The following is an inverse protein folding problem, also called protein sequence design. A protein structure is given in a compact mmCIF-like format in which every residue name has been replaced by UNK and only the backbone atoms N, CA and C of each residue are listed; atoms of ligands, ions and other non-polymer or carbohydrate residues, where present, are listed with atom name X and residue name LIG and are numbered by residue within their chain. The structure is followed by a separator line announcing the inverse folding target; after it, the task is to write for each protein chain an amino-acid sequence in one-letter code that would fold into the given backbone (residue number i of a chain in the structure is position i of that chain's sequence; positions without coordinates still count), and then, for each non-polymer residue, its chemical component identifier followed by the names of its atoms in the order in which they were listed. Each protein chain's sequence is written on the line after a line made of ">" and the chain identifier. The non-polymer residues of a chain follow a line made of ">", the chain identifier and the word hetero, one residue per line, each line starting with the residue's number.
data_IF_261955518803
#
_entry.id   IF_261955518803
#
_cell.length_a   1.000
_cell.length_b   1.000
_cell.length_c   1.000
_cell.angle_alpha   90.00
_cell.angle_beta   90.00
_cell.angle_gamma   90.00
#
_symmetry.space_group_name_H-M   'P 1'
#
loop_
_entity.id
_entity.type
_entity.pdbx_description
1 polymer ?
#
# COMPACT_ATOMS: atom_id res chain seq x y z
N UNK A 1 34.44 -67.09 16.82
CA UNK A 1 34.02 -68.32 15.39
C UNK A 1 31.83 -68.37 15.29
N UNK A 2 31.75 -67.67 14.80
CA UNK A 2 31.73 -67.31 13.10
C UNK A 2 31.57 -66.00 12.44
N UNK A 3 31.41 -65.30 11.94
CA UNK A 3 31.31 -64.20 11.44
C UNK A 3 30.54 -64.05 10.00
N UNK A 4 29.66 -63.52 9.77
CA UNK A 4 28.65 -63.18 8.40
C UNK A 4 28.08 -61.82 8.54
N UNK A 5 28.14 -60.70 7.92
CA UNK A 5 28.27 -59.97 6.56
C UNK A 5 27.42 -58.96 6.30
N UNK A 6 27.84 -58.05 6.15
CA UNK A 6 26.92 -56.80 6.08
C UNK A 6 26.17 -56.71 4.92
N UNK A 7 25.03 -56.13 5.51
CA UNK A 7 24.47 -54.91 3.73
C UNK A 7 23.93 -53.81 4.58
N UNK A 8 24.69 -52.60 3.72
CA UNK A 8 24.67 -51.32 3.95
C UNK A 8 23.43 -51.07 3.30
N UNK A 9 22.06 -50.56 3.49
CA UNK A 9 21.53 -49.47 2.42
C UNK A 9 21.81 -47.77 3.06
N UNK A 10 22.67 -47.49 2.11
CA UNK A 10 22.78 -46.43 1.79
C UNK A 10 21.48 -45.43 1.35
N UNK A 11 21.23 -44.84 2.87
CA UNK A 11 20.01 -43.97 2.22
C UNK A 11 20.76 -42.19 1.59
N UNK A 12 21.07 -42.12 0.29
CA UNK A 12 21.55 -40.94 -0.21
C UNK A 12 20.46 -39.99 0.33
N UNK A 13 21.60 -39.22 1.45
CA UNK A 13 20.90 -37.68 1.41
C UNK A 13 20.73 -36.81 0.19
N UNK A 14 19.92 -36.57 -0.24
CA UNK A 14 19.79 -35.74 -1.74
C UNK A 14 20.29 -34.07 -1.26
N UNK A 15 21.25 -33.67 -2.14
CA UNK A 15 21.79 -32.58 -1.90
C UNK A 15 20.61 -31.59 -1.75
N UNK A 16 20.16 -30.73 -0.74
CA UNK A 16 19.34 -29.89 -0.91
C UNK A 16 19.98 -29.17 -1.72
N UNK A 17 19.93 -28.64 -2.97
CA UNK A 17 19.65 -27.58 -4.33
C UNK A 17 20.02 -26.30 -3.37
N UNK A 18 20.60 -25.61 -2.75
CA UNK A 18 21.16 -24.39 -2.15
C UNK A 18 21.36 -23.86 -3.75
N UNK A 19 20.16 -22.72 -4.36
CA UNK A 19 20.13 -21.97 -5.53
C UNK A 19 21.72 -20.65 -4.92
N UNK A 20 22.36 -21.21 -6.29
CA UNK A 20 23.55 -20.51 -6.52
C UNK A 20 23.39 -18.90 -5.72
N UNK A 21 24.03 -18.47 -4.81
CA UNK A 21 24.12 -16.81 -4.46
C UNK A 21 24.55 -16.22 -5.91
N UNK A 22 23.89 -15.23 -6.16
CA UNK A 22 24.68 -14.66 -7.47
C UNK A 22 25.34 -13.07 -6.62
N UNK A 23 26.24 -13.09 -7.04
CA UNK A 23 27.11 -11.73 -6.30
C UNK A 23 27.01 -10.99 -7.26
N UNK A 24 26.23 -9.66 -6.92
CA UNK A 24 25.32 -8.91 -7.84
C UNK A 24 25.57 -7.24 -6.81
N UNK A 25 27.09 -6.63 -7.33
CA UNK A 25 26.81 -5.27 -6.71
C UNK A 25 26.07 -4.55 -7.75
N UNK A 26 25.69 -3.32 -7.60
CA UNK A 26 24.91 -2.29 -8.16
C UNK A 26 23.65 -2.33 -8.50
N UNK A 27 22.79 -1.29 -7.93
CA UNK A 27 21.54 -1.12 -8.39
C UNK A 27 21.56 -0.10 -9.64
N UNK A 28 21.91 -0.68 -11.10
CA UNK A 28 21.82 -0.24 -12.20
C UNK A 28 21.18 -1.02 -13.09
N UNK A 29 19.58 -0.31 -13.09
CA UNK A 29 18.70 -0.96 -14.18
C UNK A 29 18.24 -2.32 -14.19
N UNK A 30 18.00 -2.87 -13.48
CA UNK A 30 17.20 -3.88 -13.72
C UNK A 30 15.97 -4.23 -14.53
N UNK A 31 15.99 -4.75 -15.83
CA UNK A 31 15.37 -4.56 -16.84
C UNK A 31 13.92 -5.75 -16.58
N UNK A 32 13.79 -5.69 -15.40
CA UNK A 32 12.97 -6.57 -14.82
C UNK A 32 10.97 -6.59 -15.57
N UNK A 33 10.78 -5.13 -15.26
CA UNK A 33 9.99 -4.76 -16.25
C UNK A 33 10.00 -5.39 -17.94
N UNK A 34 10.44 -5.77 -18.48
CA UNK A 34 10.46 -6.34 -19.38
C UNK A 34 10.52 -7.65 -19.46
N UNK A 35 9.86 -8.60 -18.28
CA UNK A 35 9.36 -9.81 -18.54
C UNK A 35 7.99 -9.79 -18.18
N UNK A 36 7.30 -8.52 -18.02
CA UNK A 36 6.27 -8.38 -17.95
C UNK A 36 5.40 -8.33 -18.98
N UNK A 37 4.37 -8.95 -19.94
CA UNK A 37 4.19 -9.10 -21.13
C UNK A 37 2.61 -9.26 -20.97
N UNK A 38 1.77 -8.94 -22.47
CA UNK A 38 0.66 -9.37 -22.24
C UNK A 38 0.33 -10.65 -22.12
N UNK A 39 0.69 -11.77 -22.48
CA UNK A 39 0.50 -12.89 -21.88
C UNK A 39 0.30 -12.98 -20.28
N UNK A 40 1.38 -12.49 -19.61
CA UNK A 40 1.42 -12.30 -18.50
C UNK A 40 0.48 -12.15 -17.45
N UNK A 41 -0.17 -10.40 -18.12
CA UNK A 41 -1.34 -10.04 -17.17
C UNK A 41 -2.66 -10.55 -18.28
N UNK A 42 -2.56 -10.82 -19.11
CA UNK A 42 -3.80 -11.85 -19.83
C UNK A 42 -4.07 -12.91 -18.86
N UNK A 43 -3.16 -13.88 -18.81
CA UNK A 43 -3.36 -15.13 -18.13
C UNK A 43 -3.49 -14.91 -16.11
N UNK A 44 -3.50 -13.98 -15.97
CA UNK A 44 -3.97 -13.41 -14.85
C UNK A 44 -5.23 -13.00 -14.18
N UNK A 45 -5.42 -12.02 -15.39
CA UNK A 45 -6.39 -11.48 -15.45
C UNK A 45 -8.04 -12.28 -15.63
N UNK A 46 -7.49 -13.20 -16.50
CA UNK A 46 -8.74 -14.03 -16.99
C UNK A 46 -8.84 -14.90 -16.01
N UNK A 47 -7.80 -15.62 -15.24
CA UNK A 47 -7.99 -16.57 -14.07
C UNK A 47 -8.71 -16.23 -12.94
N UNK A 48 -8.59 -14.63 -12.54
CA UNK A 48 -9.71 -14.26 -11.73
C UNK A 48 -10.84 -14.10 -12.15
N UNK A 49 -11.11 -13.76 -13.72
CA UNK A 49 -12.57 -13.45 -13.76
C UNK A 49 -13.43 -14.68 -14.15
N UNK A 50 -12.55 -15.91 -13.96
CA UNK A 50 -13.44 -17.33 -14.16
C UNK A 50 -14.00 -17.56 -12.82
N UNK A 51 -13.98 -16.98 -12.03
CA UNK A 51 -14.59 -17.03 -10.43
C UNK A 51 -15.74 -16.88 -10.37
N UNK A 52 -16.27 -15.51 -11.25
CA UNK A 52 -17.67 -14.95 -11.60
C UNK A 52 -17.06 -13.52 -10.96
N UNK A 53 -18.80 -13.02 -10.49
CA UNK A 53 -18.83 -12.09 -9.46
C UNK A 53 -17.96 -12.45 -8.10
N UNK A 54 -17.05 -11.83 -8.05
CA UNK A 54 -16.42 -12.57 -6.76
C UNK A 54 -16.67 -11.38 -5.50
N UNK A 55 -18.39 -11.57 -5.06
CA UNK A 55 -18.99 -10.50 -4.57
C UNK A 55 -18.45 -10.60 -2.93
N UNK A 56 -18.19 -9.97 -2.19
CA UNK A 56 -18.02 -10.04 -0.63
C UNK A 56 -18.22 -11.00 0.43
N UNK A 57 -17.70 -12.30 0.77
CA UNK A 57 -18.31 -12.91 1.63
C UNK A 57 -18.93 -14.36 0.82
N UNK A 58 -18.95 -14.21 -0.63
CA UNK A 58 -19.09 -15.42 -1.94
C UNK A 58 -18.28 -16.59 -1.32
N UNK A 59 -18.61 -17.65 -1.60
CA UNK A 59 -17.68 -18.44 -1.67
C UNK A 59 -16.84 -18.13 -3.17
N UNK A 60 -17.39 -17.87 -4.26
CA UNK A 60 -16.21 -17.04 -5.20
C UNK A 60 -15.39 -16.20 -4.96
N UNK A 61 -15.43 -15.29 -4.10
CA UNK A 61 -14.45 -14.75 -3.78
C UNK A 61 -13.80 -15.37 -2.86
N UNK A 62 -14.26 -16.18 -1.73
CA UNK A 62 -13.04 -17.07 -1.16
C UNK A 62 -12.16 -18.09 -1.83
N UNK A 63 -12.57 -18.78 -3.04
CA UNK A 63 -12.21 -19.29 -4.26
C UNK A 63 -10.84 -18.93 -4.54
N UNK A 64 -11.36 -17.33 -4.43
CA UNK A 64 -10.03 -16.10 -5.84
C UNK A 64 -9.28 -15.87 -4.76
N UNK A 65 -9.25 -15.71 -3.25
CA UNK A 65 -8.46 -15.66 -2.25
C UNK A 65 -7.40 -16.88 -1.83
N UNK A 66 -8.06 -18.26 -2.12
CA UNK A 66 -7.12 -19.02 -2.22
C UNK A 66 -6.58 -19.55 -3.41
N UNK A 67 -6.75 -19.15 -4.66
CA UNK A 67 -6.18 -19.32 -5.98
C UNK A 67 -4.98 -18.31 -5.84
N UNK A 68 -4.98 -16.50 -5.51
CA UNK A 68 -4.20 -15.99 -5.69
C UNK A 68 -3.16 -16.24 -4.42
N UNK A 69 -3.89 -16.81 -3.27
CA UNK A 69 -2.61 -17.61 -1.66
C UNK A 69 -1.47 -18.51 -2.64
N UNK A 70 -1.94 -19.80 -3.27
CA UNK A 70 -1.05 -20.70 -4.32
C UNK A 70 -0.43 -19.75 -4.89
N UNK A 71 -0.86 -18.77 -6.04
CA UNK A 71 -0.08 -18.26 -7.00
C UNK A 71 1.43 -17.56 -5.85
N UNK A 72 1.18 -16.62 -5.11
CA UNK A 72 2.31 -16.07 -4.52
C UNK A 72 3.08 -17.23 -3.79
N UNK A 73 2.76 -18.33 -3.26
CA UNK A 73 3.40 -19.01 -2.35
C UNK A 73 4.41 -20.13 -3.70
N UNK A 74 3.44 -20.45 -4.92
CA UNK A 74 4.15 -20.67 -5.96
C UNK A 74 5.48 -19.51 -6.49
N UNK A 75 5.39 -18.14 -6.17
CA UNK A 75 6.64 -17.32 -6.41
C UNK A 75 7.69 -17.47 -5.47
N UNK A 76 7.21 -18.12 -4.21
CA UNK A 76 8.74 -18.84 -3.34
C UNK A 76 8.35 -17.58 -2.24
N UNK A 77 7.15 -16.08 -2.12
CA UNK A 77 7.23 -15.52 -1.09
C UNK A 77 6.53 -16.02 0.39
N UNK A 78 6.71 -14.98 1.27
CA UNK A 78 5.93 -15.48 2.49
C UNK A 78 4.55 -15.34 2.59
N UNK A 79 3.40 -16.04 2.19
CA UNK A 79 2.31 -15.69 2.16
C UNK A 79 1.15 -15.85 3.50
N UNK A 80 0.61 -14.77 4.37
CA UNK A 80 -0.37 -14.92 5.24
C UNK A 80 -1.96 -14.62 4.42
N UNK A 81 -2.97 -14.98 5.24
CA UNK A 81 -4.66 -14.62 4.96
C UNK A 81 -4.94 -13.66 6.32
N UNK A 82 -4.67 -12.40 5.94
CA UNK A 82 -5.66 -11.64 6.98
C UNK A 82 -7.06 -11.56 7.08
N UNK A 83 -7.52 -12.37 7.86
CA UNK A 83 -8.88 -12.70 8.16
C UNK A 83 -9.54 -11.98 8.55
N UNK A 84 -11.02 -11.00 8.28
CA UNK A 84 -11.44 -9.48 8.84
C UNK A 84 -13.07 -10.02 9.01
N UNK A 85 -13.83 -9.22 9.69
CA UNK A 85 -14.87 -9.20 9.85
C UNK A 85 -15.39 -7.79 10.25
N UNK A 86 -16.43 -7.42 9.38
CA UNK A 86 -17.23 -6.17 9.49
C UNK A 86 -18.08 -6.06 8.53
N UNK A 87 -19.54 -5.42 9.29
CA UNK A 87 -20.92 -4.78 8.42
C UNK A 87 -21.19 -6.02 8.16
N UNK A 88 -21.22 -7.55 8.48
CA UNK A 88 -22.33 -8.47 8.49
C UNK A 88 -21.30 -9.51 7.35
N UNK A 89 -19.95 -8.94 7.04
CA UNK A 89 -19.32 -9.56 6.28
C UNK A 89 -17.78 -9.78 7.26
N UNK A 90 -17.41 -11.28 6.29
CA UNK A 90 -16.34 -12.04 6.63
C UNK A 90 -15.51 -12.24 5.34
N UNK A 91 -14.28 -11.72 5.33
CA UNK A 91 -13.30 -12.70 4.22
C UNK A 91 -11.67 -12.55 4.41
N UNK A 92 -11.31 -12.84 3.59
CA UNK A 92 -9.31 -12.45 3.94
C UNK A 92 -8.69 -12.03 2.93
N UNK A 93 -8.12 -10.52 3.27
CA UNK A 93 -7.06 -10.33 2.73
C UNK A 93 -5.79 -11.22 2.43
N UNK A 94 -5.09 -10.97 0.49
CA UNK A 94 -3.88 -12.08 1.19
C UNK A 94 -2.72 -11.24 0.64
N UNK A 95 -1.76 -11.62 1.90
CA UNK A 95 -0.85 -10.79 1.98
C UNK A 95 0.14 -11.79 1.64
N UNK A 96 1.17 -11.16 0.42
CA UNK A 96 2.51 -11.66 -0.02
C UNK A 96 3.66 -10.99 0.43
N UNK A 97 4.63 -11.25 1.19
CA UNK A 97 5.92 -10.57 2.08
C UNK A 97 7.42 -11.09 1.21
N UNK A 98 7.68 -10.24 0.22
CA UNK A 98 9.22 -10.27 0.03
C UNK A 98 10.10 -9.34 1.11
N UNK A 99 10.61 -9.78 2.01
CA UNK A 99 11.31 -9.24 3.20
C UNK A 99 12.65 -8.54 3.02
N UNK A 100 12.77 -7.11 3.20
CA UNK A 100 13.58 -6.52 3.13
C UNK A 100 14.30 -5.98 4.75
N UNK A 101 14.28 -4.87 4.61
CA UNK A 101 14.82 -4.35 6.02
C UNK A 101 13.41 -3.76 7.24
N UNK A 102 13.09 -3.23 8.34
CA UNK A 102 12.35 -2.99 8.57
C UNK A 102 11.30 -1.91 8.33
N UNK A 103 11.61 -0.71 7.12
CA UNK A 103 10.53 -0.66 6.43
C UNK A 103 9.82 -0.72 5.54
N UNK A 104 8.51 -0.40 5.56
CA UNK A 104 7.88 -1.25 4.27
C UNK A 104 7.18 -0.33 3.29
N UNK A 105 6.93 -1.25 1.56
CA UNK A 105 6.30 -0.90 1.04
C UNK A 105 5.16 -1.82 0.55
N UNK A 106 3.73 -1.42 0.05
CA UNK A 106 3.02 -2.00 0.12
C UNK A 106 2.36 -1.86 -1.70
N UNK A 107 1.90 -2.60 -2.36
CA UNK A 107 1.29 -2.46 -3.72
C UNK A 107 -0.27 -3.46 -3.31
N UNK A 108 -1.14 -2.98 -3.93
CA UNK A 108 -2.41 -3.66 -4.11
C UNK A 108 -3.64 -3.05 -4.62
N UNK A 109 -4.48 -4.31 -4.99
CA UNK A 109 -5.74 -4.18 -5.58
C UNK A 109 -6.33 -5.11 -4.72
N UNK A 110 -8.32 -4.52 -4.81
CA UNK A 110 -9.00 -5.58 -4.27
C UNK A 110 -9.70 -6.94 -5.61
N UNK A 111 -9.51 -7.72 -4.76
CA UNK A 111 -9.94 -8.98 -5.58
C UNK A 111 -11.60 -9.12 -6.16
N UNK A 112 -12.74 -8.45 -4.81
CA UNK A 112 -13.80 -8.44 -4.68
C UNK A 112 -14.52 -7.28 -5.69
N UNK A 113 -15.93 -7.91 -6.03
CA UNK A 113 -16.81 -7.05 -6.97
C UNK A 113 -18.01 -6.99 -6.53
N UNK A 114 -18.94 -5.99 -7.25
CA UNK A 114 -20.64 -5.72 -6.99
C UNK A 114 -21.01 -7.17 -7.32
N UNK A 115 -22.30 -7.43 -6.79
CA UNK A 115 -22.81 -8.96 -6.58
C UNK A 115 -23.31 -9.33 -8.26
N UNK A 116 -23.32 -8.08 -9.27
CA UNK A 116 -23.45 -9.01 -10.71
C UNK A 116 -22.40 -8.16 -11.66
N UNK A 117 -21.36 -7.89 -11.61
CA UNK A 117 -20.08 -7.70 -11.71
C UNK A 117 -19.32 -8.97 -12.53
N UNK A 118 -18.63 -9.38 -13.82
CA UNK A 118 -17.59 -10.10 -13.69
C UNK A 118 -16.38 -9.35 -13.59
N UNK A 119 -16.27 -8.24 -12.95
CA UNK A 119 -14.91 -7.37 -12.60
C UNK A 119 -13.79 -7.59 -13.23
N UNK A 120 -14.00 -7.49 -14.76
CA UNK A 120 -12.52 -7.49 -15.16
C UNK A 120 -11.24 -6.50 -15.37
N UNK A 121 -11.99 -5.30 -15.07
CA UNK A 121 -11.30 -3.76 -14.33
C UNK A 121 -11.58 -3.57 -13.73
N UNK A 122 -12.29 -3.80 -12.79
CA UNK A 122 -12.64 -3.28 -11.75
C UNK A 122 -13.40 -4.74 -10.58
N UNK A 123 -11.81 -5.51 -9.90
CA UNK A 123 -10.34 -5.20 -10.65
C UNK A 123 -9.40 -6.37 -10.45
N UNK A 124 -10.15 -7.21 -11.25
CA UNK A 124 -9.34 -8.21 -11.82
C UNK A 124 -8.21 -7.48 -12.81
N UNK A 125 -7.89 -5.90 -13.05
CA UNK A 125 -6.81 -5.47 -13.68
C UNK A 125 -5.88 -5.67 -12.88
N UNK A 126 -6.47 -4.91 -11.51
CA UNK A 126 -5.23 -4.05 -10.67
C UNK A 126 -4.51 -5.56 -10.12
N UNK A 127 -5.43 -6.56 -9.64
CA UNK A 127 -4.88 -8.13 -9.31
C UNK A 127 -3.56 -8.82 -10.07
N UNK A 128 -4.11 -8.92 -11.53
CA UNK A 128 -3.19 -9.23 -12.62
C UNK A 128 -1.91 -8.41 -12.57
N UNK A 129 -2.12 -7.17 -11.99
CA UNK A 129 -0.70 -6.17 -12.36
C UNK A 129 -0.03 -6.55 -10.65
N UNK A 130 -0.42 -6.55 -9.73
CA UNK A 130 -0.01 -6.87 -8.67
C UNK A 130 0.73 -8.00 -8.95
N UNK A 131 -0.19 -9.26 -8.95
CA UNK A 131 0.47 -10.72 -9.20
C UNK A 131 1.67 -10.95 -9.98
N UNK A 132 1.62 -9.74 -11.00
CA UNK A 132 2.39 -10.05 -12.57
C UNK A 132 4.08 -9.48 -11.94
N UNK A 133 3.37 -8.49 -11.15
CA UNK A 133 4.94 -7.41 -10.05
C UNK A 133 5.03 -8.36 -9.47
N UNK A 134 4.71 -9.09 -8.44
CA UNK A 134 5.43 -9.85 -7.55
C UNK A 134 5.98 -11.44 -8.16
N UNK A 135 5.66 -11.36 -9.08
CA UNK A 135 6.47 -12.70 -9.50
C UNK A 135 7.34 -12.49 -10.17
N UNK A 136 7.62 -11.12 -11.04
CA UNK A 136 9.05 -10.46 -11.60
C UNK A 136 9.93 -10.41 -9.76
N UNK A 137 9.30 -9.32 -9.26
CA UNK A 137 10.21 -8.85 -8.20
C UNK A 137 10.66 -9.82 -6.97
N UNK A 138 9.89 -11.23 -6.94
CA UNK A 138 10.84 -12.07 -6.16
C UNK A 138 11.54 -13.03 -6.45
N UNK A 139 12.09 -12.21 -7.68
CA UNK A 139 13.87 -13.05 -7.94
C UNK A 139 14.78 -12.17 -7.33
N UNK A 140 14.26 -11.52 -6.55
CA UNK A 140 15.46 -10.32 -6.18
C UNK A 140 15.06 -9.67 -5.35
N UNK A 141 16.12 -9.00 -4.33
CA UNK A 141 16.16 -8.94 -3.10
C UNK A 141 15.93 -7.05 -2.76
N UNK A 142 15.02 -6.43 -2.58
CA UNK A 142 15.04 -5.12 -2.08
C UNK A 142 15.61 -4.65 -0.97
N UNK A 143 15.92 -3.44 -0.80
CA UNK A 143 16.03 -3.06 0.95
C UNK A 143 15.14 -2.75 1.67
N UNK A 144 13.89 -2.37 1.39
CA UNK A 144 12.65 -2.38 2.32
C UNK A 144 11.78 -3.63 1.76
N UNK A 145 10.97 -3.84 2.66
CA UNK A 145 10.10 -5.24 3.05
C UNK A 145 9.22 -4.60 1.91
N UNK A 146 8.70 -5.27 0.97
CA UNK A 146 7.58 -5.37 -0.16
C UNK A 146 6.36 -6.24 0.37
N UNK A 147 5.22 -5.43 0.35
CA UNK A 147 4.14 -6.51 0.77
C UNK A 147 3.34 -6.44 -0.63
N UNK A 148 2.62 -7.21 -1.27
CA UNK A 148 1.73 -7.30 -2.44
C UNK A 148 0.94 -7.68 -1.52
N UNK A 149 -0.41 -6.85 -1.59
CA UNK A 149 -1.53 -7.22 -0.84
C UNK A 149 -2.70 -7.41 -2.28
N UNK A 150 -3.76 -8.36 -2.06
CA UNK A 150 -4.79 -8.31 -2.77
C UNK A 150 -6.00 -8.39 -1.83
N UNK A 151 -6.62 -7.10 -1.70
CA UNK A 151 -7.52 -6.57 -0.56
C UNK A 151 -9.28 -7.30 -1.24
N UNK A 152 -9.88 -7.95 0.01
CA UNK A 152 -11.43 -8.36 -0.05
C UNK A 152 -12.19 -6.86 0.87
N UNK A 153 -13.49 -6.89 0.37
CA UNK A 153 -14.57 -5.82 1.04
C UNK A 153 -14.13 -4.72 0.65
N UNK A 154 -13.55 -4.19 -0.65
CA UNK A 154 -13.51 -2.91 -1.47
C UNK A 154 -14.84 -2.08 -1.56
N UNK A 155 -15.88 -3.36 -2.67
CA UNK A 155 -17.35 -2.84 -2.40
C UNK A 155 -18.37 -2.61 -1.83
N UNK A 156 -17.85 -3.56 -0.60
CA UNK A 156 -18.71 -2.84 0.78
C UNK A 156 -18.49 -1.52 1.56
N UNK A 157 -17.28 -1.50 1.48
CA UNK A 157 -16.60 -0.25 2.22
C UNK A 157 -15.38 -0.02 2.46
N UNK A 158 -14.72 -0.61 1.91
CA UNK A 158 -13.26 -0.66 1.94
C UNK A 158 -12.95 -1.49 3.46
N UNK A 159 -13.69 -2.19 3.52
CA UNK A 159 -13.20 -3.49 4.46
C UNK A 159 -12.07 -3.79 5.09
N UNK A 160 -11.66 -4.66 4.30
CA UNK A 160 -10.79 -5.79 4.32
C UNK A 160 -9.36 -4.34 4.60
N UNK A 161 -8.57 -3.30 3.61
CA UNK A 161 -8.13 -1.86 3.71
C UNK A 161 -8.18 -1.89 5.22
N UNK A 162 -9.34 -1.03 5.39
CA UNK A 162 -9.42 -0.44 6.31
C UNK A 162 -9.13 -1.10 7.94
N UNK A 163 -10.01 -3.06 7.72
CA UNK A 163 -8.58 -3.06 8.94
C UNK A 163 -7.19 -4.13 9.10
N UNK A 164 -6.81 -3.99 7.58
CA UNK A 164 -5.46 -4.10 7.74
C UNK A 164 -4.81 -3.02 8.04
N UNK A 165 -5.25 -1.66 7.17
CA UNK A 165 -4.37 -0.44 7.43
C UNK A 165 -3.93 -0.13 9.25
N UNK A 166 -5.54 -0.40 9.65
CA UNK A 166 -5.72 -0.33 11.51
C UNK A 166 -4.53 -1.12 11.95
N UNK A 167 -4.77 -2.34 11.56
CA UNK A 167 -3.58 -3.64 12.23
C UNK A 167 -2.10 -3.09 12.35
N UNK A 168 -1.85 -2.37 10.98
CA UNK A 168 -0.15 -1.88 10.95
C UNK A 168 -0.18 -1.01 11.71
N UNK A 169 -0.92 -0.23 11.56
CA UNK A 169 -0.93 1.40 12.74
C UNK A 169 -0.74 0.96 13.98
N UNK A 170 -2.08 0.16 14.49
CA UNK A 170 -2.08 -0.53 15.60
C UNK A 170 -0.39 -1.00 16.47
N UNK A 171 0.22 -1.82 15.48
CA UNK A 171 1.81 -2.71 15.84
C UNK A 171 3.16 -1.55 15.14
N UNK A 172 3.22 -0.62 14.84
CA UNK A 172 3.81 0.52 14.34
C UNK A 172 4.35 0.19 13.19
N UNK A 173 3.81 -0.36 12.25
CA UNK A 173 4.35 -0.54 11.04
C UNK A 173 5.08 0.72 10.17
N UNK A 174 6.20 0.58 9.99
CA UNK A 174 6.80 1.97 9.36
C UNK A 174 6.90 1.62 7.73
N UNK A 175 5.65 2.22 7.37
CA UNK A 175 5.40 2.14 5.78
C UNK A 175 5.70 3.33 5.45
N UNK A 176 6.48 3.21 3.92
CA UNK A 176 6.87 4.16 3.19
C UNK A 176 5.85 5.15 2.62
N UNK A 177 5.29 3.76 1.63
CA UNK A 177 3.85 4.11 0.54
C UNK A 177 3.56 3.21 0.39
N UNK A 178 2.63 3.00 0.10
CA UNK A 178 0.96 2.71 -0.64
C UNK A 178 1.02 2.91 -1.94
N UNK A 179 1.23 2.13 -2.65
CA UNK A 179 0.89 1.99 -4.26
C UNK A 179 -0.89 1.40 -4.42
N UNK A 180 -2.16 1.68 -4.53
CA UNK A 180 -3.23 1.25 -4.46
C UNK A 180 -3.13 1.08 -6.13
N UNK A 181 -3.87 0.11 -7.12
CA UNK A 181 -3.93 -0.22 -8.11
C UNK A 181 -5.33 -0.63 -8.40
N UNK A 182 -6.15 0.40 -9.19
CA UNK A 182 -7.32 -0.52 -8.79
C UNK A 182 -7.82 0.37 -10.87
N UNK A 183 -8.85 -0.49 -11.36
CA UNK A 183 -9.36 -0.18 -12.70
C UNK A 183 -7.82 0.52 -13.65
N UNK A 184 -6.86 -0.42 -14.02
CA UNK A 184 -5.50 -0.03 -15.16
C UNK A 184 -5.94 -0.98 -16.53
N UNK A 185 -7.18 -1.53 -16.78
CA UNK A 185 -7.11 -2.34 -17.63
C UNK A 185 -7.78 -1.63 -18.91
N UNK A 186 -8.06 -0.81 -18.52
CA UNK A 186 -8.94 0.22 -20.13
C UNK A 186 -8.59 1.18 -20.69
N UNK A 187 -8.20 1.51 -21.98
CA UNK A 187 -7.70 1.99 -22.86
C UNK A 187 -8.64 2.89 -24.25
N UNK A 188 -8.94 3.16 -24.71
CA UNK A 188 -9.85 3.49 -26.03
C UNK A 188 -9.62 4.58 -26.41
N UNK A 189 -8.44 5.33 -26.30
CA UNK A 189 -7.85 6.74 -26.88
C UNK A 189 -6.67 6.33 -26.89
N UNK A 190 -6.17 6.94 -27.92
CA UNK A 190 -4.63 7.12 -28.07
C UNK A 190 -4.00 7.82 -27.30
N UNK A 191 -4.73 9.12 -26.55
CA UNK A 191 -3.93 9.21 -25.09
C UNK A 191 -4.05 9.12 -23.53
N UNK A 192 -5.46 7.84 -23.94
CA UNK A 192 -5.60 6.92 -22.78
C UNK A 192 -4.69 5.69 -22.72
N UNK A 193 -4.34 5.45 -24.07
CA UNK A 193 -3.37 4.53 -24.16
C UNK A 193 -1.96 4.78 -23.79
N UNK A 194 -1.48 5.83 -23.57
CA UNK A 194 -0.17 6.18 -23.08
C UNK A 194 -0.12 7.17 -21.71
N UNK A 195 -1.28 7.40 -21.09
CA UNK A 195 -1.77 7.71 -19.49
C UNK A 195 -2.06 6.94 -18.68
N UNK A 196 -1.50 7.19 -17.58
CA UNK A 196 -2.27 6.55 -16.44
C UNK A 196 -2.57 8.32 -15.51
N UNK A 197 -3.71 7.74 -14.51
CA UNK A 197 -3.94 8.91 -13.58
C UNK A 197 -3.10 8.45 -12.22
N UNK A 198 -3.06 8.80 -11.30
CA UNK A 198 -2.35 9.56 -10.33
C UNK A 198 -3.09 10.64 -9.21
N UNK A 199 -3.88 9.64 -8.83
CA UNK A 199 -4.92 10.32 -7.47
C UNK A 199 -4.23 10.64 -6.32
N UNK A 200 -3.96 12.10 -5.55
CA UNK A 200 -2.67 12.31 -4.96
C UNK A 200 -3.17 13.11 -3.86
N UNK A 201 -3.79 12.36 -2.54
CA UNK A 201 -3.74 13.12 -0.95
C UNK A 201 -2.60 13.92 -1.23
N UNK A 202 -2.36 15.44 -0.46
CA UNK A 202 -1.21 16.36 -0.20
C UNK A 202 -0.13 15.81 0.41
N UNK A 203 -0.13 14.61 1.44
CA UNK A 203 0.57 13.98 2.14
C UNK A 203 1.63 13.32 1.20
N UNK A 204 1.06 12.48 0.09
CA UNK A 204 1.87 11.34 -0.83
C UNK A 204 2.61 12.45 -1.91
N UNK A 205 2.28 13.75 -1.88
CA UNK A 205 2.43 14.13 -3.48
C UNK A 205 3.98 13.70 -3.79
N UNK A 206 5.19 13.35 -2.21
CA UNK A 206 6.63 13.05 -3.06
C UNK A 206 6.35 11.62 -3.98
N UNK A 207 5.29 10.84 -3.68
CA UNK A 207 4.90 9.90 -4.20
C UNK A 207 4.45 10.14 -5.89
N UNK A 208 3.55 11.33 -6.20
CA UNK A 208 3.37 11.17 -7.23
C UNK A 208 4.55 11.99 -8.00
N UNK A 209 5.22 12.46 -7.21
CA UNK A 209 6.46 13.67 -8.13
C UNK A 209 7.63 12.41 -8.67
N UNK A 210 7.94 11.51 -7.83
CA UNK A 210 8.62 10.14 -8.21
C UNK A 210 8.01 9.27 -9.71
N UNK A 211 6.68 9.44 -9.22
CA UNK A 211 5.70 8.73 -10.71
C UNK A 211 5.80 9.26 -11.80
N UNK A 212 6.22 10.83 -11.81
CA UNK A 212 6.47 11.71 -12.90
C UNK A 212 7.71 11.29 -13.61
N UNK A 213 8.53 11.17 -12.44
CA UNK A 213 10.11 10.96 -12.71
C UNK A 213 10.80 9.97 -13.73
N UNK A 214 9.90 8.73 -12.70
CA UNK A 214 9.49 7.26 -13.27
C UNK A 214 9.30 7.10 -14.67
N UNK A 215 7.91 7.93 -14.81
CA UNK A 215 7.23 8.14 -16.27
C UNK A 215 8.44 8.17 -17.29
N UNK A 216 8.89 9.78 -17.26
CA UNK A 216 9.74 10.48 -17.84
C UNK A 216 11.17 9.43 -18.39
N UNK A 217 11.50 9.13 -17.16
CA UNK A 217 12.80 8.09 -17.25
C UNK A 217 12.44 6.88 -17.91
N UNK A 218 11.61 6.66 -18.23
CA UNK A 218 11.50 5.42 -18.95
C UNK A 218 10.20 5.33 -20.18
N UNK A 219 9.54 6.57 -20.37
CA UNK A 219 9.12 7.39 -21.30
C UNK A 219 8.80 6.43 -23.35
N UNK A 220 10.20 6.57 -23.40
CA UNK A 220 10.95 6.14 -24.53
C UNK A 220 10.40 4.39 -24.84
N UNK A 221 10.26 3.82 -23.67
CA UNK A 221 10.48 2.24 -23.42
C UNK A 221 8.88 1.62 -22.90
N UNK A 222 8.37 2.37 -21.87
CA UNK A 222 7.63 1.80 -21.89
C UNK A 222 5.84 3.00 -22.49
N UNK A 223 6.30 4.18 -23.01
CA UNK A 223 5.63 5.22 -23.50
C UNK A 223 3.98 5.03 -22.69
N UNK A 224 4.72 5.65 -21.14
CA UNK A 224 3.43 6.02 -19.88
C UNK A 224 3.68 7.27 -19.42
N UNK A 225 2.87 7.99 -19.72
CA UNK A 225 2.99 9.21 -19.05
C UNK A 225 2.16 9.54 -17.47
N UNK A 226 2.41 10.32 -16.61
CA UNK A 226 1.25 10.46 -15.52
C UNK A 226 0.55 11.58 -15.40
N UNK A 227 -0.75 11.54 -15.39
CA UNK A 227 -1.67 12.75 -15.16
C UNK A 227 -2.46 12.64 -13.28
N UNK A 228 -1.60 13.38 -13.00
CA UNK A 228 -1.99 13.62 -11.36
C UNK A 228 -3.03 14.49 -11.32
N UNK A 229 -4.29 14.12 -10.63
CA UNK A 229 -5.37 14.39 -10.10
C UNK A 229 -5.58 14.51 -9.23
N UNK A 230 -5.96 15.47 -8.02
CA UNK A 230 -6.81 15.53 -7.02
C UNK A 230 -7.35 14.05 -6.17
N UNK A 231 -7.27 14.02 -5.17
CA UNK A 231 -7.20 12.77 -4.39
C UNK A 231 -8.91 12.88 -4.29
N UNK A 232 -9.12 11.61 -5.06
CA UNK A 232 -10.12 10.50 -5.08
C UNK A 232 -10.61 9.65 -3.82
N UNK A 233 -11.05 10.05 -2.84
CA UNK A 233 -11.36 9.16 -1.71
C UNK A 233 -12.74 7.77 -2.38
N UNK A 234 -12.09 6.79 -2.94
CA UNK A 234 -12.97 5.62 -3.04
C UNK A 234 -12.09 4.65 -4.01
N UNK A 235 -11.00 4.25 -2.93
CA UNK A 235 -10.17 2.57 -3.16
C UNK A 235 -9.57 2.52 -2.07
N UNK A 236 -9.00 1.58 -2.25
CA UNK A 236 -7.98 0.82 -0.36
C UNK A 236 -7.06 1.92 -0.25
N UNK A 237 -6.50 2.96 -1.13
CA UNK A 237 -5.29 3.48 -0.56
C UNK A 237 -5.45 4.39 0.79
N UNK A 238 -7.27 4.98 0.79
CA UNK A 238 -7.67 6.42 1.07
C UNK A 238 -7.56 5.26 3.03
N UNK A 239 -8.22 3.88 3.15
CA UNK A 239 -7.69 3.46 4.21
C UNK A 239 -6.74 3.65 5.32
N UNK A 240 -5.38 3.45 4.48
CA UNK A 240 -3.73 4.20 4.98
C UNK A 240 -3.88 5.33 4.88
N UNK A 241 -3.77 6.15 4.19
CA UNK A 241 -4.16 7.85 4.47
C UNK A 241 -4.94 8.24 5.49
N UNK A 242 -6.28 7.78 6.13
CA UNK A 242 -6.67 8.09 7.02
C UNK A 242 -5.94 7.81 8.45
N UNK A 243 -4.88 6.33 8.40
CA UNK A 243 -4.16 6.43 9.51
C UNK A 243 -2.55 6.80 9.93
N UNK A 244 -2.49 7.49 8.94
CA UNK A 244 -1.37 8.10 8.62
C UNK A 244 -0.13 8.15 7.93
N UNK A 245 -0.69 7.34 6.71
CA UNK A 245 0.48 6.93 5.94
C UNK A 245 0.38 7.18 4.29
N UNK A 246 1.51 7.09 3.93
CA UNK A 246 1.08 7.94 2.13
C UNK A 246 0.77 7.08 1.26
N UNK A 247 -0.18 7.05 0.77
CA UNK A 247 -1.02 6.19 -0.27
C UNK A 247 -1.54 7.17 -1.44
N UNK A 248 -1.01 6.15 -2.12
CA UNK A 248 -1.56 6.83 -3.72
C UNK A 248 -2.95 5.68 -4.36
N UNK A 249 -3.47 5.82 -5.23
CA UNK A 249 -4.08 5.21 -6.55
C UNK A 249 -4.06 5.41 -7.69
N UNK A 250 -3.95 4.85 -8.64
CA UNK A 250 -3.92 4.79 -9.64
C UNK A 250 -4.80 3.86 -10.73
N UNK A 251 -5.37 4.43 -11.54
CA UNK A 251 -6.37 4.25 -12.34
C UNK A 251 -6.11 4.35 -14.04
N UNK A 252 -6.41 3.87 -14.91
CA UNK A 252 -6.47 4.32 -16.42
C UNK A 252 -7.29 5.60 -16.68
N UNK A 253 -6.83 6.15 -17.83
CA UNK A 253 -6.89 7.56 -17.77
C UNK A 253 -8.39 7.79 -18.84
N UNK A 254 -9.25 6.55 -19.67
CA UNK A 254 -9.73 7.08 -20.16
C UNK A 254 -11.27 6.86 -18.93
N UNK A 255 -12.71 7.20 -19.54
CA UNK A 255 -13.30 7.17 -18.81
C UNK A 255 -14.06 5.78 -19.15
N UNK A 256 -14.51 4.85 -17.80
CA UNK A 256 -15.13 3.58 -18.13
C UNK A 256 -16.62 3.45 -17.52
N UNK A 257 -17.62 3.42 -18.47
CA UNK A 257 -19.09 3.55 -17.89
C UNK A 257 -19.23 1.84 -17.79
N UNK A 258 -18.31 1.00 -17.51
CA UNK A 258 -19.14 -0.90 -17.20
C UNK A 258 -19.21 -1.21 -16.21
N UNK A 259 -17.99 0.12 -15.45
CA UNK A 259 -17.76 -0.35 -14.00
C UNK A 259 -19.18 -0.61 -12.82
N UNK A 260 -18.88 -1.88 -12.18
CA UNK A 260 -19.85 -2.06 -10.98
C UNK A 260 -21.25 -2.85 -12.24
N UNK A 261 -21.09 -3.22 -12.91
CA UNK A 261 -22.18 -3.59 -14.18
C UNK A 261 -21.96 -5.37 -14.73
N UNK A 262 -22.57 -5.85 -15.41
CA UNK A 262 -22.47 -7.00 -16.05
C UNK A 262 -21.61 -7.01 -17.36
N UNK A 263 -21.35 -5.59 -17.61
CA UNK A 263 -20.90 -5.57 -18.78
C UNK A 263 -19.30 -5.08 -18.81
N UNK A 264 -18.90 -5.00 -16.97
CA UNK A 264 -16.90 -5.22 -17.14
C UNK A 264 -16.91 -6.58 -16.90
N UNK A 265 -16.47 -6.31 -18.55
CA UNK A 265 -16.17 -7.99 -18.70
C UNK A 265 -14.83 -7.91 -19.96
N UNK A 266 -14.06 -8.98 -19.95
CA UNK A 266 -12.65 -9.21 -20.67
C UNK A 266 -12.25 -8.48 -21.66
N UNK A 267 -13.43 -8.32 -22.47
CA UNK A 267 -13.89 -8.13 -23.95
C UNK A 267 -13.36 -6.29 -23.90
N UNK A 268 -13.66 -5.86 -22.47
CA UNK A 268 -13.24 -4.24 -22.45
C UNK A 268 -11.92 -3.98 -22.94
N UNK A 269 -10.99 -5.09 -21.96
CA UNK A 269 -9.71 -5.01 -21.84
C UNK A 269 -8.80 -4.69 -22.95
N UNK A 270 -7.67 -4.11 -22.96
CA UNK A 270 -6.66 -3.47 -23.50
C UNK A 270 -5.39 -4.10 -22.74
N UNK A 271 -4.83 -5.26 -23.34
CA UNK A 271 -4.30 -5.98 -22.67
C UNK A 271 -2.72 -5.12 -22.95
N UNK A 272 -2.34 -4.55 -24.14
CA UNK A 272 -1.39 -3.55 -24.34
C UNK A 272 -0.75 -2.56 -23.33
N UNK A 273 -1.97 -1.86 -23.22
CA UNK A 273 -2.23 -1.05 -22.18
C UNK A 273 -2.35 -1.50 -20.76
N UNK A 274 -2.39 -2.60 -20.43
CA UNK A 274 -2.73 -3.07 -19.34
C UNK A 274 -1.49 -3.53 -18.43
N UNK A 275 -0.10 -4.47 -20.11
CA UNK A 275 1.14 -4.59 -19.78
C UNK A 275 1.97 -3.34 -19.65
N UNK A 276 1.40 -2.25 -20.31
CA UNK A 276 2.42 -0.89 -19.97
C UNK A 276 2.19 -0.12 -18.59
N UNK A 277 1.31 -0.34 -18.74
CA UNK A 277 0.33 0.34 -16.86
C UNK A 277 1.16 -0.62 -15.89
N UNK A 278 1.19 -1.58 -16.40
CA UNK A 278 1.78 -2.79 -15.26
C UNK A 278 3.79 -2.68 -14.91
N UNK A 279 3.72 -2.70 -15.97
CA UNK A 279 5.28 -2.29 -16.44
C UNK A 279 5.75 -0.85 -15.51
N UNK A 280 4.93 0.51 -15.58
CA UNK A 280 5.15 1.00 -14.79
C UNK A 280 5.26 1.31 -13.45
N UNK A 281 3.90 0.52 -13.04
CA UNK A 281 4.07 0.21 -11.45
C UNK A 281 4.86 -0.03 -11.41
N UNK A 282 5.20 -1.40 -11.61
CA UNK A 282 6.46 -2.22 -11.38
C UNK A 282 7.83 -1.39 -11.01
N UNK A 283 8.16 -0.34 -12.21
CA UNK A 283 9.64 0.41 -12.04
C UNK A 283 8.87 1.56 -10.58
N UNK A 284 7.97 2.17 -10.71
CA UNK A 284 8.13 2.75 -9.66
C UNK A 284 7.74 2.26 -7.99
N UNK A 285 7.32 1.32 -8.38
CA UNK A 285 7.42 0.20 -7.31
C UNK A 285 8.86 -0.42 -6.87
N UNK A 286 9.68 -0.83 -7.91
CA UNK A 286 11.37 -0.74 -7.57
C UNK A 286 12.14 0.02 -7.05
N UNK A 287 11.38 1.54 -7.79
CA UNK A 287 12.58 2.64 -6.97
C UNK A 287 12.31 3.21 -5.65
N UNK A 288 11.04 2.74 -5.18
CA UNK A 288 10.73 2.88 -4.07
C UNK A 288 11.41 2.17 -2.68
N UNK A 289 10.60 0.52 -3.17
CA UNK A 289 11.80 -0.15 -2.26
C UNK A 289 12.97 -0.78 -2.41
N UNK A 290 13.42 0.18 -3.36
CA UNK A 290 15.38 0.40 -2.84
C UNK A 290 15.72 2.26 -2.36
N UNK A 291 15.05 2.65 -2.22
CA UNK A 291 15.33 3.96 -1.88
C UNK A 291 15.31 4.35 -0.89
N UNK A 292 16.74 4.98 -0.33
CA UNK A 292 17.56 4.85 0.82
C UNK A 292 16.63 5.60 1.46
N UNK A 293 16.28 4.82 3.41
CA UNK A 293 15.44 6.35 3.68
C UNK A 293 16.68 6.65 4.95
N UNK A 294 16.99 8.31 4.73
CA UNK A 294 17.82 8.43 5.55
C UNK A 294 17.38 9.25 7.56
N UNK A 295 16.54 9.52 7.30
CA UNK A 295 15.38 9.97 8.33
C UNK A 295 13.99 10.00 8.12
N UNK A 296 13.55 9.09 9.46
CA UNK A 296 11.89 8.62 9.27
C UNK A 296 10.87 9.35 10.68
N UNK A 297 10.12 10.07 10.25
CA UNK A 297 9.21 10.33 11.78
C UNK A 297 8.02 10.31 11.40
N UNK A 298 7.26 9.80 12.73
CA UNK A 298 5.89 9.44 12.55
C UNK A 298 5.69 10.10 13.61
N UNK A 299 4.57 10.29 13.93
CA UNK A 299 3.44 11.13 15.03
C UNK A 299 2.70 10.01 15.85
N UNK A 300 3.42 9.58 17.21
CA UNK A 300 3.00 8.84 17.92
C UNK A 300 2.10 8.99 18.44
N UNK A 301 1.92 9.60 18.90
CA UNK A 301 0.97 10.87 20.20
C UNK A 301 0.53 12.53 19.77
N UNK A 302 -1.08 12.77 19.31
CA UNK A 302 -1.81 11.71 19.85
C UNK A 302 -2.03 10.94 18.33
N UNK A 303 -2.80 9.43 18.40
CA UNK A 303 -3.05 8.58 17.72
C UNK A 303 -4.07 9.12 16.98
N UNK A 304 -4.28 8.53 15.65
CA UNK A 304 -5.21 8.65 14.05
C UNK A 304 -6.10 7.91 14.64
N UNK A 305 -7.50 8.66 14.26
CA UNK A 305 -8.33 8.14 14.42
C UNK A 305 -8.76 7.96 15.73
N UNK A 306 -8.39 8.88 17.25
CA UNK A 306 -8.72 8.16 18.75
C UNK A 306 -9.39 9.59 18.59
N UNK A 307 -10.54 9.18 20.09
CA UNK A 307 -10.90 10.22 20.96
C UNK A 307 -9.94 10.43 22.32
N UNK A 308 -9.69 11.51 22.74
CA UNK A 308 -8.88 11.76 23.80
C UNK A 308 -9.62 13.00 25.03
N UNK A 309 -9.14 12.75 26.37
CA UNK A 309 -10.16 13.51 26.72
C UNK A 309 -8.64 13.52 28.15
N UNK A 310 -8.46 15.59 28.12
CA UNK A 310 -7.71 15.54 28.86
C UNK A 310 -5.85 14.67 29.13
N UNK A 311 -5.43 14.35 27.88
CA UNK A 311 -4.59 13.63 27.49
C UNK A 311 -4.99 12.43 27.68
N UNK A 312 -5.61 11.58 27.87
CA UNK A 312 -5.57 10.25 27.84
C UNK A 312 -6.38 9.84 26.12
N UNK A 313 -5.85 8.69 25.74
CA UNK A 313 -6.99 8.25 24.63
C UNK A 313 -7.85 7.57 25.49
N UNK A 314 -8.94 7.17 24.96
CA UNK A 314 -10.21 6.34 25.56
C UNK A 314 -10.63 5.36 24.76
N UNK A 315 -10.89 5.78 23.17
CA UNK A 315 -11.11 4.47 22.34
C UNK A 315 -11.03 5.18 20.67
N UNK A 316 -10.77 4.40 19.70
CA UNK A 316 -10.65 4.64 18.24
C UNK A 316 -12.27 4.92 18.11
N UNK A 317 -12.11 6.07 17.41
CA UNK A 317 -13.64 6.72 16.43
C UNK A 317 -13.39 5.45 15.07
N UNK A 318 -14.36 4.86 15.23
CA UNK A 318 -14.88 3.90 14.33
C UNK A 318 -16.22 4.70 13.35
N UNK A 319 -15.82 5.40 12.35
CA UNK A 319 -17.07 5.27 11.33
C UNK A 319 -16.94 4.29 10.10
N UNK A 320 -18.74 3.88 10.20
CA UNK A 320 -18.68 3.05 9.25
C UNK A 320 -18.28 3.05 7.75
N UNK A 321 -18.80 4.24 7.07
CA UNK A 321 -18.83 4.86 5.53
C UNK A 321 -17.79 5.87 5.77
N UNK A 322 -17.23 5.78 4.42
CA UNK A 322 -16.23 6.96 4.32
C UNK A 322 -16.94 7.94 3.81
N UNK A 323 -18.26 8.32 3.82
CA UNK A 323 -18.69 9.24 3.44
C UNK A 323 -18.73 10.25 4.13
N UNK A 324 -18.67 9.86 5.47
CA UNK A 324 -18.90 10.24 7.03
C UNK A 324 -17.74 11.45 7.01
N UNK A 325 -16.28 11.43 6.18
CA UNK A 325 -15.29 11.89 6.38
C UNK A 325 -14.44 12.22 7.85
N UNK A 326 -15.02 10.97 8.79
CA UNK A 326 -14.87 11.10 9.93
C UNK A 326 -13.58 9.78 10.38
N UNK A 327 -13.57 8.97 9.50
CA UNK A 327 -12.51 7.89 9.49
C UNK A 327 -11.31 8.82 9.96
N UNK A 328 -9.99 8.16 10.44
CA UNK A 328 -9.14 8.60 10.48
C UNK A 328 -8.88 10.13 11.42
N UNK A 329 -9.65 10.96 11.97
CA UNK A 329 -9.99 11.63 12.42
C UNK A 329 -9.88 11.46 13.89
N UNK A 330 -9.01 12.10 14.21
CA UNK A 330 -8.32 12.55 15.57
C UNK A 330 -9.08 13.13 16.40
N UNK A 331 -9.98 13.87 17.58
CA UNK A 331 -10.28 14.42 18.49
C UNK A 331 -10.21 14.64 19.89
N UNK A 332 -9.74 15.70 20.30
CA UNK A 332 -9.18 15.58 21.36
C UNK A 332 -10.03 16.79 22.16
N UNK A 333 -9.92 16.82 23.50
CA UNK A 333 -10.46 18.15 24.67
C UNK A 333 -9.94 17.92 25.48
N UNK A 334 -9.00 19.25 25.98
CA UNK A 334 -8.40 19.33 27.04
C UNK A 334 -6.81 19.62 26.47
N UNK A 335 -5.90 18.75 27.48
CA UNK A 335 -4.36 19.00 27.24
C UNK A 335 -4.44 17.63 25.95
N UNK A 336 -3.37 17.90 25.02
CA UNK A 336 -2.96 17.09 23.96
C UNK A 336 -1.57 17.62 24.09
N UNK A 337 -0.42 16.05 24.47
CA UNK A 337 1.03 16.07 23.92
C UNK A 337 0.96 15.48 22.62
N UNK A 338 2.28 16.22 22.30
CA UNK A 338 2.68 15.54 20.27
C UNK A 338 3.56 14.57 20.81
N UNK A 339 4.15 13.69 20.70
CA UNK A 339 5.13 12.92 20.89
C UNK A 339 5.53 12.24 19.02
N UNK A 340 6.80 12.41 18.86
CA UNK A 340 7.57 12.07 17.37
C UNK A 340 8.36 10.78 18.01
N UNK A 341 7.98 9.91 17.15
CA UNK A 341 9.49 8.47 16.92
C UNK A 341 9.92 8.61 15.56
N UNK A 342 11.24 8.97 15.81
CA UNK A 342 12.30 9.26 14.87
C UNK A 342 13.48 8.28 14.78
N UNK A 343 13.58 8.16 13.55
CA UNK A 343 14.83 7.09 13.16
C UNK A 343 16.03 7.79 12.35
N UNK A 344 16.87 7.70 12.15
CA UNK A 344 17.93 8.42 11.07
C UNK A 344 19.09 9.51 12.46
N UNK A 345 19.99 10.10 11.18
CA UNK A 345 20.99 10.69 12.46
C UNK A 345 20.16 12.44 12.53
N UNK A 346 19.17 12.88 13.21
CA UNK A 346 18.36 13.81 13.42
C UNK A 346 19.31 15.24 14.18
N UNK A 347 19.37 15.99 14.25
CA UNK A 347 19.80 17.19 14.71
C UNK A 347 18.24 17.94 15.95
N UNK A 348 17.34 17.42 15.08
CA UNK A 348 16.33 18.44 15.69
C UNK A 348 14.85 17.78 14.99
N UNK A 349 14.24 18.09 16.32
CA UNK A 349 13.03 17.58 15.80
C UNK A 349 11.61 19.24 15.74
N UNK A 350 11.15 19.48 14.89
CA UNK A 350 10.29 20.66 14.72
C UNK A 350 8.58 20.57 15.10
N UNK A 351 7.93 20.91 15.55
CA UNK A 351 6.17 20.63 15.87
C UNK A 351 6.02 21.92 15.43
N UNK A 352 4.81 21.76 14.54
CA UNK A 352 4.05 22.71 13.86
C UNK A 352 2.61 22.67 13.75
N UNK A 353 1.58 23.84 13.75
CA UNK A 353 0.42 23.67 14.06
C UNK A 353 -0.18 24.76 12.66
N UNK A 354 -0.78 23.69 12.08
CA UNK A 354 -1.08 25.11 10.75
C UNK A 354 -0.05 25.30 10.03
N UNK A 355 0.92 25.22 9.73
CA UNK A 355 1.98 25.33 8.93
C UNK A 355 2.53 26.52 10.04
N UNK A 356 2.32 26.28 10.70
CA UNK A 356 3.29 27.64 12.08
C UNK A 356 4.30 26.86 12.71
N UNK A 357 5.29 27.25 12.68
CA UNK A 357 6.23 26.19 13.66
C UNK A 357 6.46 26.87 15.14
N UNK A 358 5.99 26.14 15.98
CA UNK A 358 5.65 26.56 17.52
C UNK A 358 6.82 25.61 18.51
N UNK A 359 7.53 24.48 18.33
CA UNK A 359 8.37 24.01 19.51
C UNK A 359 9.70 23.05 18.64
N UNK A 360 10.52 23.51 19.13
CA UNK A 360 11.86 22.48 19.01
C UNK A 360 12.50 22.08 19.65
N UNK A 361 13.08 20.32 19.31
CA UNK A 361 13.49 19.67 20.46
C UNK A 361 14.25 19.37 20.06
N UNK A 362 15.71 18.95 20.59
CA UNK A 362 16.85 18.73 20.27
C UNK A 362 17.48 17.19 20.91
N UNK A 363 17.04 16.78 21.75
CA UNK A 363 16.82 15.52 21.93
C UNK A 363 15.67 14.42 22.74
N UNK A 364 15.83 12.93 22.31
CA UNK A 364 14.86 12.51 22.30
C UNK A 364 14.76 12.03 23.95
N UNK A 365 13.54 11.99 24.54
CA UNK A 365 11.93 11.44 23.75
C UNK A 365 11.83 13.15 23.23
N UNK A 366 11.49 12.64 21.92
CA UNK A 366 10.78 14.05 20.84
C UNK A 366 9.34 14.30 21.70
N UNK A 367 9.16 15.12 22.25
CA UNK A 367 7.97 15.88 22.94
C UNK A 367 7.21 17.08 22.87
N UNK A 368 6.07 17.77 22.67
CA UNK A 368 5.77 19.20 22.63
C UNK A 368 4.46 18.74 23.61
N UNK A 369 4.43 19.38 24.77
CA UNK A 369 3.27 19.88 25.46
C UNK A 369 2.60 20.77 24.58
N UNK A 370 1.32 20.43 23.86
CA UNK A 370 0.65 21.66 23.20
C UNK A 370 0.22 22.71 24.41
N UNK A 371 1.22 23.82 24.07
CA UNK A 371 1.04 24.92 24.78
C UNK A 371 -0.04 26.17 24.23
N UNK A 372 -0.55 25.81 23.21
CA UNK A 372 -1.46 26.81 22.15
C UNK A 372 -3.08 26.61 22.45
N UNK A 373 -3.56 27.77 22.20
CA UNK A 373 -4.86 27.64 22.51
C UNK A 373 -5.56 27.62 20.59
N UNK A 374 -6.29 26.25 20.68
CA UNK A 374 -6.69 25.48 19.85
C UNK A 374 -8.26 25.40 19.92
N UNK A 375 -8.81 25.51 19.00
CA UNK A 375 -10.15 25.18 18.39
C UNK A 375 -10.95 24.53 17.00
N UNK A 376 -10.92 23.80 17.16
CA UNK A 376 -11.48 23.09 15.76
C UNK A 376 -10.95 22.07 15.19
N UNK A 377 -10.72 22.53 13.54
CA UNK A 377 -10.02 21.56 12.89
C UNK A 377 -8.41 22.16 12.48
N UNK A 378 -7.72 21.35 12.84
CA UNK A 378 -6.29 21.96 12.72
C UNK A 378 -5.24 20.67 12.03
N UNK A 379 -4.25 21.21 11.91
CA UNK A 379 -3.51 20.22 11.31
C UNK A 379 -1.96 20.28 12.50
N UNK A 380 -1.27 18.89 12.61
CA UNK A 380 -0.32 18.86 13.78
C UNK A 380 0.65 18.13 12.41
N UNK A 381 1.90 18.75 12.84
CA UNK A 381 3.06 18.61 11.61
C UNK A 381 4.56 18.23 12.21
N UNK A 382 4.68 17.33 11.86
CA UNK A 382 6.48 17.07 12.72
C UNK A 382 7.40 16.77 11.33
N UNK A 383 8.08 17.66 11.71
CA UNK A 383 9.60 17.77 10.83
C UNK A 383 10.76 17.58 11.67
N UNK A 384 11.99 16.17 11.20
CA UNK A 384 12.49 15.81 11.55
C UNK A 384 14.06 16.29 10.60
N UNK A 385 14.95 17.26 11.50
CA UNK A 385 15.89 17.93 10.35
C UNK A 385 16.96 17.38 10.56
N UNK A 386 17.75 16.66 9.46
CA UNK A 386 19.01 15.93 9.69
C UNK A 386 19.89 16.33 8.14
N UNK A 387 20.64 15.37 7.98
CA UNK A 387 21.11 15.27 6.07
C UNK A 387 19.87 15.57 4.96
N UNK A 388 18.46 14.42 5.26
CA UNK A 388 17.52 15.30 4.53
C UNK A 388 16.27 15.20 5.62
N UNK A 389 15.41 15.73 5.45
CA UNK A 389 13.92 16.69 5.88
C UNK A 389 13.04 15.25 5.97
N UNK A 390 13.00 14.62 7.07
CA UNK A 390 11.28 13.83 7.08
C UNK A 390 10.37 14.90 7.88
N UNK A 391 8.89 14.34 7.22
CA UNK A 391 8.27 15.05 7.93
C UNK A 391 6.69 14.03 7.78
N UNK A 392 6.27 14.25 8.50
CA UNK A 392 4.73 13.34 9.37
C UNK A 392 3.88 14.40 9.52
N UNK A 393 2.37 14.34 9.33
CA UNK A 393 1.36 15.36 9.98
C UNK A 393 -0.04 14.36 10.20
N UNK A 394 -0.52 14.86 10.88
CA UNK A 394 -2.26 14.40 11.48
C UNK A 394 -2.91 15.75 11.39
N UNK A 395 -4.53 15.18 11.13
CA UNK A 395 -5.77 16.00 11.14
C UNK A 395 -5.92 15.59 12.20
N UNK A 396 -6.40 16.80 13.20
CA UNK A 396 -7.08 16.37 14.45
C UNK A 396 -8.13 17.16 14.75
N UNK A 397 -9.37 17.41 15.28
CA UNK A 397 -10.33 18.32 15.74
C UNK A 397 -10.00 18.89 17.38
N UNK A 398 -9.25 19.86 17.83
CA UNK A 398 -9.40 20.03 19.30
C UNK A 398 -10.20 20.80 20.02
N UNK A 399 -10.39 20.55 21.39
CA UNK A 399 -10.86 21.79 22.11
C UNK A 399 -9.92 21.91 23.55
N UNK A 400 -8.63 22.89 23.34
CA UNK A 400 -7.80 22.65 24.07
C UNK A 400 -8.31 24.52 24.83
N UNK A 401 -7.85 24.54 26.36
CA UNK A 401 -7.93 25.45 26.29
C UNK A 401 -6.60 26.15 26.56
N UNK A 402 -5.95 27.40 27.07
CA UNK A 402 -4.89 27.38 27.17
C UNK A 402 -4.22 27.12 28.64
N UNK A 403 -3.75 26.04 29.27
CA UNK A 403 -3.24 25.75 30.00
C UNK A 403 -2.04 26.14 30.05
N UNK A 404 -2.36 27.30 30.66
CA UNK A 404 -0.63 27.98 31.36
C UNK A 404 -0.24 27.17 32.61
N UNK A 405 0.99 26.37 32.31
CA UNK A 405 1.33 25.76 33.60
C UNK A 405 1.97 27.38 34.22
#
# INVERSE_FOLDING_TARGET
>A
MKLKVFLIFAVILSPLLIPPAFPGNGCDGLGGYEEINEEMVAYYLTKICEFGPRYTGRDACADAEEWVYNEFLSMGLKVEKFKWKMGGFEDSNIVATLTGDEYSVIIGAHIDTTETSPGANDDASGVASVLAIAKVMSKYKPIHTTHFVVYTGEEVGAYGSYLHARHLYENGEKIIAIINVDMVGYANTSKGGNYIRCFTPERAIWIAQLANEVAEKYYGKIKIGVEMVPNYPGADHQAYVDYGYDGLFFAHYDSYPYGHSPNDSIDKINFTYLAKATKFLYCLLEEIANKKISNYVFIREPREGYFYFFGRALFPIVAKNWFSRARGITIAIGRVDVVAEVDGNVEKVIFAVDGRMWYWDYSPPYEWKLNVLLFGKHEIEVYAYGEEIARDEMDIIIFSPYIRR
#
